data_IF_780548376489
#
_entry.id   IF_780548376489
#
_cell.length_a   1.000
_cell.length_b   1.000
_cell.length_c   1.000
_cell.angle_alpha   90.00
_cell.angle_beta   90.00
_cell.angle_gamma   90.00
#
_symmetry.space_group_name_H-M   'P 1'
#
loop_
_entity.id
_entity.type
_entity.pdbx_description
1 polymer ?
#
# COMPACT_ATOMS: atom_id res chain seq x y z
N UNK A 1 2.78 -0.35 12.19
CA UNK A 1 3.10 -0.22 11.08
C UNK A 1 4.79 -0.01 11.11
N UNK A 2 5.51 -0.86 10.91
CA UNK A 2 7.02 -0.64 10.75
C UNK A 2 7.34 -0.31 9.14
N UNK A 3 6.99 -0.89 8.53
CA UNK A 3 7.39 -0.55 6.97
C UNK A 3 6.48 -0.62 6.30
N UNK A 4 6.11 -0.16 4.72
CA UNK A 4 5.49 -0.09 3.76
C UNK A 4 6.05 -0.54 2.99
N UNK A 5 5.37 -1.98 1.99
CA UNK A 5 6.41 -2.10 0.70
C UNK A 5 6.60 -1.05 -0.33
N UNK A 6 7.84 -1.02 -1.23
CA UNK A 6 7.31 0.02 -1.93
C UNK A 6 6.86 -0.67 -3.62
N UNK A 7 5.74 -0.39 -3.95
CA UNK A 7 4.76 -0.28 -5.42
C UNK A 7 5.69 -0.24 -6.32
N UNK A 8 6.43 -0.62 -7.55
CA UNK A 8 7.52 -0.55 -8.12
C UNK A 8 6.39 0.06 -9.79
N UNK A 9 5.06 -0.41 -9.42
CA UNK A 9 3.97 0.28 -10.34
C UNK A 9 3.70 1.99 -9.87
N UNK A 10 3.68 1.88 -8.82
CA UNK A 10 3.63 3.75 -8.52
C UNK A 10 4.34 4.75 -8.73
N UNK A 11 4.21 5.92 -8.81
CA UNK A 11 4.99 6.81 -9.59
C UNK A 11 5.85 7.17 -8.36
N UNK A 12 5.77 7.16 -6.95
CA UNK A 12 6.38 7.98 -5.69
C UNK A 12 6.84 6.00 -4.70
N UNK A 13 6.57 4.94 -5.37
CA UNK A 13 6.72 3.81 -4.86
C UNK A 13 5.18 3.69 -3.85
N UNK A 14 4.11 4.34 -3.64
CA UNK A 14 2.93 3.90 -3.22
C UNK A 14 1.80 4.49 -3.63
N UNK A 15 0.88 4.16 -4.16
CA UNK A 15 -0.51 4.75 -4.68
C UNK A 15 -1.23 5.49 -3.46
N UNK A 16 -2.25 6.32 -4.00
CA UNK A 16 -3.19 7.28 -3.30
C UNK A 16 -3.88 6.22 -2.58
N UNK A 17 -4.71 5.42 -3.49
CA UNK A 17 -5.32 4.08 -2.76
C UNK A 17 -4.84 3.23 -1.76
N UNK A 18 -3.40 2.92 -2.02
CA UNK A 18 -2.50 2.17 -0.64
C UNK A 18 -2.68 3.34 0.29
N UNK A 19 -2.84 4.59 0.88
CA UNK A 19 -2.73 5.52 1.70
C UNK A 19 -3.80 5.73 2.49
N UNK A 20 -4.87 5.91 1.72
CA UNK A 20 -6.29 5.70 1.98
C UNK A 20 -6.83 3.94 2.24
N UNK A 21 -6.27 3.34 1.57
CA UNK A 21 -6.56 1.94 2.66
C UNK A 21 -5.74 1.65 4.33
N UNK A 22 -4.61 2.30 4.17
CA UNK A 22 -3.86 2.18 5.82
C UNK A 22 -4.74 3.23 6.39
N UNK A 23 -5.31 4.33 5.84
CA UNK A 23 -5.75 4.92 7.15
C UNK A 23 -7.41 4.37 7.83
N UNK A 24 -7.70 4.11 6.57
CA UNK A 24 -8.79 3.47 7.07
C UNK A 24 -9.05 1.85 7.81
N UNK A 25 -7.66 0.90 7.63
CA UNK A 25 -7.49 0.21 8.86
C UNK A 25 -6.79 0.76 10.05
N UNK A 26 -5.78 1.91 9.79
CA UNK A 26 -5.96 2.45 11.29
C UNK A 26 -7.23 2.93 12.31
N UNK A 27 -8.10 3.93 11.25
CA UNK A 27 -9.15 4.06 11.79
C UNK A 27 -10.12 3.22 12.50
N UNK A 28 -9.97 1.99 11.54
CA UNK A 28 -10.64 0.38 12.00
C UNK A 28 -10.25 -0.10 12.97
N UNK A 29 -8.93 0.34 13.28
CA UNK A 29 -8.13 -0.72 14.52
C UNK A 29 -8.34 0.36 15.72
N UNK A 30 -8.13 1.61 15.21
CA UNK A 30 -8.22 2.49 16.61
C UNK A 30 -9.78 2.68 17.60
N UNK A 31 -10.70 2.34 16.37
CA UNK A 31 -12.65 1.83 16.73
C UNK A 31 -12.84 0.44 17.16
N UNK A 32 -11.87 -0.47 16.86
CA UNK A 32 -11.99 -1.81 17.01
C UNK A 32 -11.75 -2.34 18.74
N UNK A 33 -12.56 -3.26 19.25
CA UNK A 33 -12.15 -3.60 20.48
C UNK A 33 -10.65 -4.31 20.41
N UNK A 34 -9.92 -3.91 21.41
CA UNK A 34 -8.23 -4.63 21.53
C UNK A 34 -8.23 -5.29 22.81
N UNK A 35 -8.51 -7.06 22.68
CA UNK A 35 -8.11 -7.25 23.53
C UNK A 35 -6.78 -7.61 23.78
N UNK A 36 -6.31 -7.97 25.48
CA UNK A 36 -5.04 -8.67 25.49
C UNK A 36 -4.67 -9.79 24.84
N UNK A 37 -3.86 -9.25 23.97
CA UNK A 37 -2.83 -11.04 23.41
C UNK A 37 -2.08 -11.80 24.43
N UNK A 38 -2.54 -12.91 24.24
CA UNK A 38 -1.43 -13.86 24.75
C UNK A 38 -0.86 -14.89 24.33
N UNK A 39 -0.10 -15.15 24.55
CA UNK A 39 1.42 -15.66 24.46
C UNK A 39 1.14 -16.70 23.17
N UNK A 40 0.07 -17.34 23.63
CA UNK A 40 -0.38 -18.39 22.39
C UNK A 40 -0.43 -17.55 20.82
N UNK A 41 -1.38 -16.57 20.80
CA UNK A 41 -1.94 -15.58 19.70
C UNK A 41 -0.72 -15.58 19.29
N UNK A 42 -0.11 -14.57 20.01
CA UNK A 42 1.73 -13.85 19.79
C UNK A 42 2.71 -14.78 18.32
N UNK A 43 2.86 -16.34 19.33
CA UNK A 43 3.17 -17.35 18.08
C UNK A 43 2.43 -17.71 17.10
N UNK A 44 0.92 -17.30 17.20
CA UNK A 44 0.52 -17.73 16.06
C UNK A 44 0.60 -16.72 15.01
N UNK A 45 1.00 -15.12 15.72
CA UNK A 45 0.73 -14.22 14.62
C UNK A 45 2.21 -13.99 14.43
N UNK A 46 3.39 -14.55 14.82
CA UNK A 46 4.51 -14.60 14.06
C UNK A 46 4.67 -15.65 13.37
N UNK A 47 4.33 -17.14 13.48
CA UNK A 47 4.13 -17.86 12.59
C UNK A 47 3.07 -17.92 11.63
N UNK A 48 2.11 -16.59 11.24
CA UNK A 48 1.64 -16.31 9.94
C UNK A 48 2.07 -15.56 9.25
N UNK A 49 2.90 -15.01 10.05
CA UNK A 49 3.98 -13.45 9.63
C UNK A 49 5.24 -14.49 8.56
N UNK A 50 5.90 -15.40 9.18
CA UNK A 50 6.35 -16.45 8.42
C UNK A 50 6.23 -17.16 7.35
N UNK A 51 4.69 -17.20 7.52
CA UNK A 51 4.24 -18.19 6.06
C UNK A 51 4.03 -17.26 5.46
N UNK A 52 3.22 -16.30 5.66
CA UNK A 52 3.15 -15.69 4.44
C UNK A 52 4.39 -14.64 3.55
N UNK A 53 5.45 -14.44 4.07
CA UNK A 53 6.78 -13.97 3.82
C UNK A 53 7.42 -15.06 3.19
N UNK A 54 7.15 -15.77 3.16
CA UNK A 54 7.55 -17.71 2.14
C UNK A 54 6.68 -17.98 1.07
N UNK A 55 5.76 -17.64 0.87
CA UNK A 55 5.09 -18.30 0.15
C UNK A 55 3.78 -16.66 -0.58
N UNK A 56 3.57 -15.97 0.65
CA UNK A 56 2.72 -15.41 0.36
C UNK A 56 1.11 -15.64 0.45
N UNK A 57 0.31 -15.23 -0.72
CA UNK A 57 -0.88 -15.95 -0.24
C UNK A 57 -1.02 -17.48 -0.35
N UNK A 58 -0.32 -18.25 -0.87
CA UNK A 58 -0.61 -19.41 -0.81
C UNK A 58 -0.53 -20.45 0.25
N UNK A 59 -0.27 -19.43 1.54
CA UNK A 59 -0.18 -20.14 2.42
C UNK A 59 -1.45 -20.11 3.47
N UNK A 60 -1.74 -21.16 4.64
CA UNK A 60 -3.03 -20.86 5.33
C UNK A 60 -2.40 -20.34 6.81
N UNK A 61 -3.27 -19.32 7.18
CA UNK A 61 -3.16 -18.97 8.67
C UNK A 61 -3.61 -19.69 9.46
N UNK A 62 -2.92 -19.51 10.80
CA UNK A 62 -3.35 -20.53 11.81
C UNK A 62 -4.50 -19.38 12.41
N UNK A 63 -5.64 -19.85 12.66
CA UNK A 63 -6.53 -19.19 13.70
C UNK A 63 -6.66 -19.32 15.06
N UNK A 64 -6.90 -19.28 16.17
CA UNK A 64 -6.78 -19.75 17.16
C UNK A 64 -8.23 -19.20 17.69
N UNK A 65 -9.42 -20.97 17.73
CA UNK A 65 -10.75 -20.48 18.09
C UNK A 65 -10.11 -21.41 19.66
N UNK A 66 -10.35 -20.60 20.91
CA UNK A 66 -10.58 -20.87 22.35
C UNK A 66 -9.52 -22.46 22.63
N UNK A 67 -9.34 -23.08 22.11
CA UNK A 67 -8.71 -24.28 22.33
C UNK A 67 -8.13 -25.31 21.22
N UNK A 68 -8.78 -24.80 20.11
CA UNK A 68 -8.41 -25.95 18.62
C UNK A 68 -7.81 -24.68 17.71
N UNK A 69 -6.54 -24.81 17.27
CA UNK A 69 -5.91 -24.83 16.34
C UNK A 69 -6.54 -24.63 15.05
N UNK A 70 -6.97 -24.04 14.33
CA UNK A 70 -8.17 -24.29 12.49
C UNK A 70 -7.11 -23.46 11.89
N UNK A 71 -6.64 -24.37 10.74
CA UNK A 71 -6.03 -23.50 9.49
C UNK A 71 -6.96 -23.23 8.70
N UNK A 72 -6.80 -21.65 7.72
CA UNK A 72 -7.48 -20.70 7.01
C UNK A 72 -6.45 -20.63 5.75
N UNK A 73 -6.91 -20.88 4.82
CA UNK A 73 -6.29 -19.82 3.49
C UNK A 73 -6.37 -18.43 3.43
N UNK A 74 -5.08 -17.73 3.30
CA UNK A 74 -4.95 -16.49 4.12
C UNK A 74 -5.60 -15.53 2.69
N UNK A 75 -5.76 -16.57 1.55
CA UNK A 75 -7.29 -15.73 0.75
C UNK A 75 -8.17 -15.58 1.38
N UNK A 76 -8.79 -16.28 1.66
CA UNK A 76 -10.47 -16.30 1.98
C UNK A 76 -10.11 -15.24 3.72
N UNK A 77 -8.97 -15.62 4.68
CA UNK A 77 -8.99 -14.77 5.88
C UNK A 77 -8.72 -12.87 5.21
N UNK A 78 -7.78 -13.09 3.74
CA UNK A 78 -7.89 -11.13 3.70
C UNK A 78 -9.22 -11.22 2.76
N UNK A 79 -10.11 -12.18 2.50
CA UNK A 79 -11.40 -11.54 2.09
C UNK A 79 -12.18 -11.34 3.05
N UNK A 80 -12.08 -11.81 4.03
CA UNK A 80 -13.67 -11.47 5.37
C UNK A 80 -13.09 -10.27 5.68
N UNK A 81 -11.77 -9.87 5.71
CA UNK A 81 -10.91 -9.25 6.44
C UNK A 81 -11.65 -7.41 5.52
N UNK A 82 -11.57 -7.74 4.49
CA UNK A 82 -11.61 -6.29 3.14
C UNK A 82 -13.35 -6.67 3.63
N UNK A 83 -13.95 -7.55 3.50
CA UNK A 83 -15.47 -7.37 3.45
C UNK A 83 -15.77 -6.59 5.01
N UNK A 84 -15.19 -6.71 6.06
CA UNK A 84 -15.44 -6.18 7.50
C UNK A 84 -14.90 -4.57 7.11
N UNK A 85 -13.65 -4.28 6.67
CA UNK A 85 -13.34 -2.99 6.36
C UNK A 85 -14.56 -2.61 5.11
N UNK A 86 -14.74 -3.01 4.01
CA UNK A 86 -15.83 -2.37 3.51
C UNK A 86 -17.23 -2.13 4.09
N UNK A 87 -17.71 -2.71 4.58
CA UNK A 87 -18.87 -2.41 6.13
C UNK A 87 -19.00 -1.24 7.05
N UNK A 88 -17.04 -1.48 7.46
CA UNK A 88 -17.06 -0.06 8.22
C UNK A 88 -16.95 0.73 7.61
N UNK A 89 -16.42 0.90 6.28
CA UNK A 89 -16.22 1.94 5.60
C UNK A 89 -17.93 2.87 5.51
N UNK A 90 -18.63 1.94 5.13
CA UNK A 90 -19.93 2.13 5.08
C UNK A 90 -20.92 2.85 6.06
N UNK A 91 -20.68 2.68 7.05
CA UNK A 91 -20.91 2.55 8.65
C UNK A 91 -20.61 3.95 8.86
N UNK A 92 -19.30 4.18 8.53
CA UNK A 92 -19.06 5.95 8.72
C UNK A 92 -18.97 6.87 7.56
N UNK A 93 -19.51 6.50 6.68
CA UNK A 93 -20.66 7.33 5.42
C UNK A 93 -19.10 7.38 4.17
N UNK A 94 -18.07 6.90 4.21
CA UNK A 94 -17.25 7.00 3.56
C UNK A 94 -17.18 5.90 2.25
N UNK A 95 -18.15 5.58 2.11
CA UNK A 95 -18.46 4.40 1.39
C UNK A 95 -18.08 4.50 -0.16
N UNK A 96 -18.54 5.94 -1.07
CA UNK A 96 -18.69 6.08 -2.43
C UNK A 96 -16.86 7.02 -2.26
N UNK A 97 -16.29 7.35 -1.34
CA UNK A 97 -14.54 7.83 -1.49
C UNK A 97 -14.14 6.05 -1.51
N UNK A 98 -14.45 5.21 -0.61
CA UNK A 98 -13.61 3.94 -0.77
C UNK A 98 -13.92 2.88 -1.22
N UNK A 99 -14.92 3.00 -2.32
CA UNK A 99 -15.34 2.09 -3.21
C UNK A 99 -14.21 2.22 -4.67
N UNK A 100 -13.33 2.75 -4.81
CA UNK A 100 -12.41 2.49 -5.85
C UNK A 100 -10.94 1.65 -5.08
N UNK A 101 -11.02 1.92 -3.98
CA UNK A 101 -9.97 1.46 -3.04
C UNK A 101 -10.07 0.32 -3.09
N UNK A 102 -11.59 -0.20 -2.24
CA UNK A 102 -12.15 -1.94 -2.49
C UNK A 102 -11.81 -2.28 -3.36
N UNK A 103 -12.26 -1.61 -4.91
CA UNK A 103 -11.87 -2.41 -5.97
C UNK A 103 -10.42 -3.11 -6.11
N UNK A 104 -9.85 -1.86 -6.31
CA UNK A 104 -8.09 -2.02 -6.54
C UNK A 104 -7.39 -3.08 -5.45
N UNK A 105 -8.22 -3.01 -4.16
CA UNK A 105 -7.58 -4.28 -3.23
C UNK A 105 -7.78 -5.68 -3.49
N UNK A 106 -9.57 -5.67 -3.96
CA UNK A 106 -10.08 -6.99 -4.28
C UNK A 106 -9.12 -7.41 -5.54
N UNK A 107 -9.39 -7.17 -6.59
CA UNK A 107 -8.32 -6.78 -7.59
C UNK A 107 -6.73 -7.67 -7.39
N UNK A 108 -6.09 -7.08 -6.21
CA UNK A 108 -4.99 -7.21 -6.00
C UNK A 108 -4.96 -8.77 -5.06
N UNK A 109 -5.99 -9.28 -4.55
CA UNK A 109 -6.26 -10.30 -3.84
C UNK A 109 -5.83 -11.08 -4.80
N UNK A 110 -6.68 -11.24 -6.13
CA UNK A 110 -7.00 -12.42 -7.26
C UNK A 110 -5.76 -12.24 -7.86
N UNK A 111 -4.72 -10.82 -7.90
CA UNK A 111 -3.56 -11.11 -8.51
C UNK A 111 -2.68 -10.19 -8.15
N UNK A 112 -1.59 -10.90 -7.47
CA UNK A 112 -0.41 -10.10 -6.21
C UNK A 112 0.32 -9.80 -6.92
N UNK A 113 0.89 -8.40 -6.95
CA UNK A 113 1.68 -7.66 -6.82
C UNK A 113 3.07 -8.48 -7.11
N UNK A 114 3.42 -9.19 -6.73
CA UNK A 114 4.45 -10.35 -6.10
C UNK A 114 4.33 -11.19 -7.60
N UNK A 115 3.25 -11.56 -8.18
CA UNK A 115 3.21 -12.76 -8.77
C UNK A 115 3.51 -11.12 -10.25
N UNK A 116 3.00 -10.46 -10.54
CA UNK A 116 2.79 -9.63 -11.22
C UNK A 116 4.19 -9.27 -11.95
N UNK A 117 4.86 -8.97 -10.89
CA UNK A 117 6.82 -8.63 -10.67
C UNK A 117 7.36 -9.53 -11.15
N UNK A 118 7.12 -11.06 -10.64
CA UNK A 118 8.13 -11.86 -10.76
C UNK A 118 8.06 -12.21 -12.86
N UNK A 119 6.41 -11.87 -13.00
CA UNK A 119 6.15 -12.00 -14.97
C UNK A 119 6.63 -11.12 -15.62
N UNK A 120 6.80 -9.93 -14.64
CA UNK A 120 7.45 -8.81 -15.22
C UNK A 120 9.25 -8.71 -15.46
N UNK A 121 9.81 -9.35 -14.30
CA UNK A 121 11.35 -9.27 -14.00
C UNK A 121 11.91 -10.56 -15.03
N UNK A 122 10.74 -11.58 -15.91
CA UNK A 122 11.07 -12.48 -16.52
C UNK A 122 11.29 -12.00 -18.38
N UNK A 123 10.82 -10.98 -18.20
CA UNK A 123 10.88 -10.49 -19.21
C UNK A 123 12.48 -9.10 -19.58
N UNK A 124 12.85 -9.24 -18.26
CA UNK A 124 14.22 -8.51 -18.41
C UNK A 124 15.44 -9.15 -18.03
N UNK A 125 16.61 -8.95 -18.38
CA UNK A 125 17.32 -9.55 -18.10
C UNK A 125 18.24 -9.80 -16.94
N UNK A 126 18.07 -8.51 -15.85
CA UNK A 126 18.21 -8.84 -14.67
C UNK A 126 16.97 -7.56 -13.96
N UNK A 127 17.05 -7.65 -12.68
CA UNK A 127 16.58 -6.53 -11.68
C UNK A 127 16.66 -5.02 -11.44
N UNK A 128 18.03 -5.04 -12.21
CA UNK A 128 18.91 -3.91 -12.01
C UNK A 128 17.99 -3.24 -13.95
N UNK A 129 18.31 -4.06 -14.49
CA UNK A 129 17.56 -3.49 -15.98
C UNK A 129 16.16 -2.97 -15.55
N UNK A 130 14.73 -3.91 -14.87
CA UNK A 130 13.72 -3.95 -14.89
C UNK A 130 13.60 -2.34 -13.68
N UNK A 131 14.52 -1.97 -12.81
CA UNK A 131 14.18 -0.63 -12.05
C UNK A 131 14.34 0.36 -13.01
N UNK A 132 15.82 0.50 -13.91
CA UNK A 132 16.08 1.32 -14.44
C UNK A 132 14.90 1.76 -15.92
N UNK A 133 14.42 0.91 -16.56
CA UNK A 133 13.29 1.04 -17.60
C UNK A 133 11.82 0.99 -16.84
N UNK A 134 11.81 1.15 -15.24
CA UNK A 134 10.62 1.59 -14.98
C UNK A 134 11.11 3.09 -14.15
N UNK A 135 11.88 3.67 -13.84
CA UNK A 135 12.29 4.47 -13.48
C UNK A 135 12.56 6.04 -13.71
N UNK A 136 12.97 5.42 -14.90
CA UNK A 136 13.53 6.56 -16.01
C UNK A 136 12.45 7.71 -16.66
N UNK A 137 11.22 6.89 -17.14
CA UNK A 137 10.26 8.30 -17.48
C UNK A 137 9.54 8.63 -16.49
N UNK A 138 9.56 7.92 -14.83
CA UNK A 138 9.12 8.78 -13.66
C UNK A 138 10.69 9.88 -13.38
N UNK A 139 11.43 9.99 -13.21
CA UNK A 139 12.68 10.47 -13.26
C UNK A 139 12.75 11.65 -14.61
N UNK A 140 12.30 11.18 -15.38
CA UNK A 140 12.08 12.63 -16.29
C UNK A 140 10.94 13.59 -16.15
N UNK A 141 10.05 13.02 -16.00
CA UNK A 141 8.75 13.71 -15.41
C UNK A 141 8.75 14.76 -14.01
N UNK A 142 9.14 13.88 -13.84
CA UNK A 142 9.26 14.57 -12.19
C UNK A 142 10.72 15.76 -12.25
N UNK A 143 11.51 15.51 -12.92
CA UNK A 143 12.54 16.45 -13.31
C UNK A 143 12.29 17.80 -14.25
N UNK A 144 11.37 17.53 -15.17
CA UNK A 144 10.57 18.18 -16.12
C UNK A 144 9.52 19.25 -14.72
N UNK A 145 8.72 18.79 -14.23
CA UNK A 145 8.43 19.59 -13.11
C UNK A 145 8.82 20.22 -12.39
N UNK A 146 9.78 19.72 -11.45
CA UNK A 146 10.56 20.59 -10.85
C UNK A 146 11.41 21.65 -11.27
N UNK A 147 11.65 21.57 -13.05
CA UNK A 147 12.37 22.80 -13.62
C UNK A 147 11.50 24.10 -13.65
N UNK A 148 9.97 23.38 -14.13
CA UNK A 148 8.94 24.31 -14.24
C UNK A 148 8.99 24.99 -13.31
N UNK A 149 8.70 24.62 -11.58
CA UNK A 149 8.52 25.21 -10.45
C UNK A 149 9.60 26.07 -10.25
N UNK A 150 10.54 25.44 -10.19
CA UNK A 150 11.92 26.24 -10.36
C UNK A 150 12.14 27.87 -11.18
N UNK A 151 11.48 27.65 -12.27
CA UNK A 151 11.57 28.91 -13.13
C UNK A 151 10.65 29.85 -12.67
N UNK A 152 9.20 29.21 -12.02
CA UNK A 152 8.70 30.06 -11.46
C UNK A 152 8.91 30.96 -10.42
N UNK A 153 9.50 29.72 -9.53
CA UNK A 153 9.54 30.60 -8.52
C UNK A 153 10.96 31.71 -8.83
N UNK A 154 11.72 31.46 -9.49
CA UNK A 154 12.69 32.28 -10.13
C UNK A 154 12.19 33.72 -10.72
N UNK A 155 10.83 33.70 -11.34
CA UNK A 155 10.54 34.72 -12.31
C UNK A 155 9.77 35.50 -10.87
N UNK A 156 9.10 34.84 -9.59
CA UNK A 156 8.59 35.45 -8.84
C UNK A 156 9.38 36.42 -8.04
N UNK A 157 10.42 35.44 -7.56
CA UNK A 157 11.59 36.80 -6.94
C UNK A 157 12.06 37.90 -7.85
N UNK A 158 12.70 37.54 -9.30
CA UNK A 158 12.83 38.64 -10.01
C UNK A 158 11.63 39.93 -10.00
N UNK A 159 10.55 39.59 -10.05
CA UNK A 159 9.52 40.43 -9.74
C UNK A 159 9.39 41.14 -8.35
N UNK A 160 9.12 40.74 -7.36
CA UNK A 160 9.46 41.27 -6.23
C UNK A 160 10.79 41.95 -6.32
N UNK A 161 11.97 41.35 -6.31
CA UNK A 161 13.02 42.47 -6.31
C UNK A 161 12.73 43.90 -7.29
N UNK A 162 12.28 43.80 -8.42
CA UNK A 162 12.00 44.74 -9.25
C UNK A 162 11.21 45.65 -8.75
N UNK A 163 9.81 45.55 -7.58
CA UNK A 163 9.37 46.60 -7.33
C UNK A 163 9.56 46.97 -5.90
N UNK A 164 10.21 46.35 -4.95
CA UNK A 164 11.38 46.96 -4.09
C UNK A 164 12.42 48.01 -4.28
N UNK A 165 12.87 47.49 -5.77
CA UNK A 165 13.63 48.94 -6.30
C UNK A 165 12.79 50.47 -6.45
N UNK A 166 11.48 50.27 -6.55
CA UNK A 166 10.75 51.25 -7.36
C UNK A 166 10.12 51.64 -6.09
N UNK A 167 10.48 51.76 -5.07
CA UNK A 167 9.45 52.04 -3.76
C UNK A 167 10.93 52.98 -3.24
#
# INVERSE_FOLDING_TARGET
>A
IRSIYLNPYAKIGISLEDIEFLELVLIYCALSDSPLISDLESDCIKENIRRSSETGQECNFIKRLESEKAEESAENVTKEFLQKLQNFANDIGIDKESEKMFFEYNKRNNKPLSKKLINDLGKYKNLLAFIIKKSAPINHKINKANHILFEKERDLSEKQYVHEKKE
#
